data_IF_959316475382
#
_entry.id   IF_959316475382
#
_cell.length_a   1.000
_cell.length_b   1.000
_cell.length_c   1.000
_cell.angle_alpha   90.00
_cell.angle_beta   90.00
_cell.angle_gamma   90.00
#
_symmetry.space_group_name_H-M   'P 1'
#
loop_
_entity.id
_entity.type
_entity.pdbx_description
1 polymer ?
#
# COMPACT_ATOMS: atom_id res chain seq x y z
N UNK A 1 5.61 12.10 -13.59
CA UNK A 1 6.31 12.25 -11.97
C UNK A 1 4.29 11.70 -11.39
N UNK A 2 4.58 10.34 -10.65
CA UNK A 2 2.86 9.88 -10.12
C UNK A 2 3.32 11.06 -8.84
N UNK A 3 1.57 11.20 -8.61
CA UNK A 3 1.22 12.27 -7.94
C UNK A 3 0.69 11.10 -6.80
N UNK A 4 1.16 11.32 -5.71
CA UNK A 4 1.00 10.53 -4.19
C UNK A 4 -0.56 10.93 -3.90
N UNK A 5 -0.95 12.74 -3.95
CA UNK A 5 -2.12 12.93 -3.91
C UNK A 5 -3.18 12.45 -4.61
N UNK A 6 -2.88 11.55 -5.72
CA UNK A 6 -3.94 11.25 -6.34
C UNK A 6 -4.07 9.67 -6.05
N UNK A 7 -2.80 9.11 -5.36
CA UNK A 7 -2.79 7.80 -5.21
C UNK A 7 -4.19 7.46 -3.53
N UNK A 8 -3.46 8.46 -2.85
CA UNK A 8 -3.90 8.02 -1.45
C UNK A 8 -5.54 8.07 -1.02
N UNK A 9 -6.19 9.27 -1.98
CA UNK A 9 -7.52 9.03 -1.76
C UNK A 9 -8.09 7.82 -2.68
N UNK A 10 -7.30 7.14 -3.37
CA UNK A 10 -7.72 5.73 -3.94
C UNK A 10 -7.86 4.84 -2.69
N UNK A 11 -6.41 4.55 -1.92
CA UNK A 11 -6.02 4.28 -1.14
C UNK A 11 -7.66 4.38 0.06
N UNK A 12 -7.63 5.83 0.72
CA UNK A 12 -8.76 6.02 1.36
C UNK A 12 -10.43 5.21 0.79
N UNK A 13 -10.57 5.51 0.18
CA UNK A 13 -12.25 5.42 -0.79
C UNK A 13 -12.05 4.20 -0.69
N UNK A 14 -11.50 2.90 -0.99
CA UNK A 14 -10.94 1.73 -1.16
C UNK A 14 -10.35 1.24 0.27
N UNK A 15 -10.88 1.79 1.08
CA UNK A 15 -10.43 1.55 2.78
C UNK A 15 -11.50 0.54 2.96
N UNK A 16 -11.26 -0.60 3.93
CA UNK A 16 -12.55 -1.62 4.50
C UNK A 16 -13.04 -2.90 3.40
N UNK A 17 -12.18 -2.35 2.00
CA UNK A 17 -12.40 -3.56 1.13
C UNK A 17 -11.48 -4.65 1.44
N UNK A 18 -11.67 -5.63 1.23
CA UNK A 18 -10.92 -6.86 0.73
C UNK A 18 -9.92 -6.90 -0.60
N UNK A 19 -8.56 -7.06 -0.23
CA UNK A 19 -7.22 -7.32 -1.11
C UNK A 19 -6.84 -8.44 -0.62
N UNK A 20 -6.01 -8.29 -1.85
CA UNK A 20 -5.36 -9.87 -2.28
C UNK A 20 -4.11 -9.70 -1.69
N UNK A 21 -3.16 -10.48 -1.25
CA UNK A 21 -2.12 -10.51 -0.85
C UNK A 21 -0.93 -11.50 -1.54
N UNK A 22 -0.13 -11.26 -2.27
CA UNK A 22 0.38 -12.41 -3.16
C UNK A 22 0.93 -13.53 -2.37
N UNK A 23 1.39 -13.31 -0.91
CA UNK A 23 1.75 -14.47 -0.20
C UNK A 23 0.90 -15.15 0.66
N UNK A 24 -0.64 -14.23 1.06
CA UNK A 24 -1.19 -14.65 2.06
C UNK A 24 -2.18 -14.56 2.07
N UNK A 25 -3.39 -14.70 1.05
CA UNK A 25 -4.75 -14.50 0.74
C UNK A 25 -5.17 -13.50 0.88
N UNK A 26 -6.47 -13.12 1.31
CA UNK A 26 -7.48 -11.38 0.99
C UNK A 26 -7.43 -11.23 2.58
N UNK A 27 -7.01 -9.89 2.90
CA UNK A 27 -7.31 -8.71 4.28
C UNK A 27 -7.59 -7.96 3.49
N UNK A 28 -8.44 -6.82 4.93
CA UNK A 28 -8.88 -6.06 4.62
C UNK A 28 -7.74 -4.71 5.27
N UNK A 29 -8.34 -3.18 5.29
CA UNK A 29 -7.43 -2.13 5.89
C UNK A 29 -8.45 -1.11 6.30
N UNK A 30 -8.39 -0.91 7.43
CA UNK A 30 -8.69 0.51 7.60
C UNK A 30 -7.84 1.76 7.31
N UNK A 31 -8.34 3.28 7.00
CA UNK A 31 -7.86 4.15 7.08
C UNK A 31 -8.02 5.34 7.89
N UNK A 32 -7.00 5.29 9.21
CA UNK A 32 -6.98 6.13 9.84
C UNK A 32 -5.87 7.16 10.54
N UNK A 33 -6.28 8.69 10.59
CA UNK A 33 -5.60 9.80 10.99
C UNK A 33 -3.82 9.29 9.95
N UNK A 34 -4.41 9.17 8.62
CA UNK A 34 -3.10 9.04 7.73
C UNK A 34 -2.30 8.04 8.14
N UNK A 35 -2.79 6.56 8.44
CA UNK A 35 -2.58 5.50 9.11
C UNK A 35 -2.85 4.55 8.55
N UNK A 36 -2.80 3.28 7.84
CA UNK A 36 -3.26 2.21 7.80
C UNK A 36 -3.16 1.09 8.84
N UNK A 37 -4.31 0.66 9.05
CA UNK A 37 -4.31 -0.41 9.93
C UNK A 37 -4.87 -1.60 9.25
N UNK A 38 -3.86 -2.80 9.14
CA UNK A 38 -4.25 -3.88 8.67
C UNK A 38 -5.01 -4.97 9.84
N UNK A 39 -6.12 -5.54 9.26
CA UNK A 39 -6.92 -6.16 10.15
C UNK A 39 -6.43 -7.46 10.54
N UNK A 40 -5.92 -8.23 9.54
CA UNK A 40 -4.65 -9.80 10.14
C UNK A 40 -3.79 -9.69 10.73
N UNK A 41 -2.94 -8.51 10.88
CA UNK A 41 -1.79 -7.80 10.98
C UNK A 41 -2.13 -6.65 12.18
N UNK A 42 -2.01 -6.60 13.37
CA UNK A 42 -2.65 -5.44 14.10
C UNK A 42 -1.20 -4.14 13.73
N UNK A 43 -1.09 -4.05 12.76
CA UNK A 43 0.11 -3.40 11.52
C UNK A 43 -0.55 -2.11 11.89
N UNK A 44 -0.18 -0.94 12.28
CA UNK A 44 -0.05 0.15 11.53
C UNK A 44 0.79 1.04 10.84
N UNK A 45 0.58 1.30 9.32
CA UNK A 45 1.16 1.26 8.62
C UNK A 45 1.30 3.33 8.29
N UNK A 46 2.12 3.98 8.49
CA UNK A 46 1.98 5.14 7.98
C UNK A 46 2.01 5.46 6.76
N UNK A 47 0.77 6.86 6.32
CA UNK A 47 1.30 7.31 4.97
C UNK A 47 2.57 7.27 4.07
N UNK A 48 3.50 7.66 4.87
CA UNK A 48 4.74 8.26 4.54
C UNK A 48 5.51 7.05 3.84
N UNK A 49 5.16 5.35 4.69
CA UNK A 49 5.69 4.31 4.04
C UNK A 49 5.05 3.83 2.93
N UNK A 50 3.87 4.37 2.48
CA UNK A 50 3.36 4.12 1.23
C UNK A 50 4.08 5.40 0.19
N UNK A 51 4.15 6.35 0.57
CA UNK A 51 4.80 7.57 -0.72
C UNK A 51 6.17 6.89 -0.66
N UNK A 52 6.86 6.57 -0.27
CA UNK A 52 8.10 5.81 -0.05
C UNK A 52 8.13 4.74 -1.07
N UNK A 53 7.29 3.74 -0.51
CA UNK A 53 6.99 2.50 -1.78
C UNK A 53 6.70 2.65 -2.87
N UNK A 54 5.84 3.93 -3.27
CA UNK A 54 5.75 4.42 -4.34
C UNK A 54 7.12 4.57 -5.06
N UNK A 55 7.69 5.77 -4.56
CA UNK A 55 8.71 5.80 -5.49
C UNK A 55 9.89 4.46 -5.70
N UNK A 56 9.69 3.80 -4.93
CA UNK A 56 10.77 2.35 -5.32
C UNK A 56 10.29 1.58 -6.03
N UNK A 57 8.57 1.67 -6.14
CA UNK A 57 8.01 0.35 -7.51
C UNK A 57 8.22 1.03 -8.87
N UNK A 58 8.18 2.58 -8.79
CA UNK A 58 8.53 2.84 -10.23
C UNK A 58 10.02 3.11 -10.34
N UNK A 59 10.97 3.07 -9.15
CA UNK A 59 12.88 2.56 -10.10
C UNK A 59 12.45 0.98 -10.09
N UNK A 60 11.93 0.39 -10.35
CA UNK A 60 11.86 -1.50 -10.49
C UNK A 60 12.74 -2.32 -9.73
N UNK A 61 12.55 -1.08 -8.24
CA UNK A 61 13.87 -2.04 -7.30
C UNK A 61 12.84 -2.67 -5.90
N UNK A 62 12.19 -3.69 -6.00
CA UNK A 62 11.12 -3.90 -5.04
C UNK A 62 12.51 -4.63 -3.85
N UNK A 63 13.59 -4.66 -4.25
CA UNK A 63 14.61 -5.82 -2.99
C UNK A 63 15.33 -4.89 -1.74
N UNK A 64 15.59 -3.17 -1.76
CA UNK A 64 15.59 -2.91 -0.92
C UNK A 64 15.03 -2.60 0.60
N UNK A 65 13.86 -2.28 0.01
CA UNK A 65 12.48 -1.95 1.15
C UNK A 65 12.46 -3.13 1.92
N UNK A 66 12.65 -4.31 1.50
CA UNK A 66 11.67 -4.96 2.51
C UNK A 66 12.56 -5.32 3.97
N UNK A 67 13.53 -4.92 4.20
CA UNK A 67 14.10 -4.89 4.75
C UNK A 67 14.10 -3.82 6.11
N UNK A 68 13.56 -2.52 5.65
CA UNK A 68 13.45 -1.40 6.87
C UNK A 68 12.00 -0.77 6.51
N UNK A 69 10.79 -1.54 6.16
CA UNK A 69 9.93 -0.87 5.91
C UNK A 69 9.00 -2.52 7.03
N UNK A 70 8.04 -1.83 7.95
CA UNK A 70 7.18 -2.58 8.43
C UNK A 70 5.77 -3.07 7.49
N UNK A 71 5.52 -3.98 7.13
CA UNK A 71 4.53 -4.63 6.26
C UNK A 71 4.64 -4.00 4.84
N UNK A 72 5.86 -4.22 4.51
CA UNK A 72 5.75 -3.92 2.79
C UNK A 72 4.74 -4.67 2.00
N UNK A 73 4.76 -5.75 2.53
CA UNK A 73 3.53 -6.86 1.52
C UNK A 73 2.63 -6.38 1.45
N UNK A 74 1.89 -5.78 2.59
CA UNK A 74 0.70 -5.12 2.55
C UNK A 74 0.54 -3.84 1.62
N UNK A 75 1.88 -2.85 2.14
CA UNK A 75 1.76 -1.78 1.00
C UNK A 75 1.86 -2.21 -0.39
N UNK A 76 2.81 -2.67 -0.42
CA UNK A 76 2.75 -3.61 -2.18
C UNK A 76 1.58 -3.68 -2.66
N UNK A 77 0.83 -5.10 -1.79
CA UNK A 77 -0.39 -5.65 -2.50
C UNK A 77 -1.74 -4.59 -2.86
N UNK A 78 -1.72 -3.64 -1.51
CA UNK A 78 -2.19 -2.48 -1.79
C UNK A 78 -2.42 -1.42 -3.12
N UNK A 79 -0.93 -0.93 -3.19
CA UNK A 79 -0.62 -0.08 -4.47
C UNK A 79 -0.41 -0.83 -5.68
N UNK A 80 -0.13 -2.33 -5.88
CA UNK A 80 -0.34 -2.70 -7.23
C UNK A 80 -1.87 -3.49 -7.33
N UNK A 81 -2.84 -3.32 -6.26
CA UNK A 81 -4.20 -3.18 -6.79
C UNK A 81 -4.83 -2.73 -7.91
N UNK A 82 -5.34 -3.66 -8.94
CA UNK A 82 -5.89 -2.76 -10.13
C UNK A 82 -7.02 -1.58 -9.66
N UNK A 83 -7.29 -1.52 -8.66
CA UNK A 83 -8.37 -0.38 -7.94
C UNK A 83 -7.37 1.05 -7.82
N UNK A 84 -6.27 1.04 -7.01
CA UNK A 84 -4.87 1.82 -6.85
C UNK A 84 -4.56 2.02 -7.50
N UNK A 85 -3.60 1.29 -8.74
CA UNK A 85 -2.77 1.24 -9.94
C UNK A 85 -3.66 1.88 -10.86
N UNK A 86 -4.30 1.67 -11.10
CA UNK A 86 -5.31 1.83 -12.16
C UNK A 86 -4.07 1.41 -13.49
N UNK A 87 -4.34 2.49 -14.41
CA UNK A 87 -2.98 2.46 -15.59
C UNK A 87 -2.30 3.30 -15.41
N UNK A 88 -1.44 3.78 -14.21
CA UNK A 88 -1.01 4.94 -13.82
C UNK A 88 0.62 4.53 -13.87
N UNK A 89 0.89 3.04 -13.73
CA UNK A 89 2.26 2.30 -13.81
C UNK A 89 2.26 0.95 -13.62
#
# INVERSE_FOLDING_TARGET
MFDFNKVWPRVEKHAEEEFLQIKSGKFTYMVDGGHVYASRTKQRIPKSHFKKTLEFVLINSTMPLQKKLRGPSYIFAILMDRRIRQDDW
#
